data_IF_169107415698
#
_entry.id   IF_169107415698
#
_cell.length_a   1.000
_cell.length_b   1.000
_cell.length_c   1.000
_cell.angle_alpha   90.00
_cell.angle_beta   90.00
_cell.angle_gamma   90.00
#
_symmetry.space_group_name_H-M   'P 1'
#
loop_
_entity.id
_entity.type
_entity.pdbx_description
1 polymer ?
#
# COMPACT_ATOMS: atom_id res chain seq x y z
N UNK A 1 -11.38 -7.27 -5.04
CA UNK A 1 -10.88 -6.91 -3.93
C UNK A 1 -11.06 -5.76 -3.45
N UNK A 2 -10.68 -4.60 -4.10
CA UNK A 2 -10.57 -3.26 -4.55
C UNK A 2 -11.75 -2.39 -3.59
N UNK A 3 -13.37 -3.50 -4.73
CA UNK A 3 -14.11 -3.00 -4.18
C UNK A 3 -15.02 -3.15 -3.42
N UNK A 4 -14.63 -4.50 -2.74
CA UNK A 4 -15.44 -5.18 -1.65
C UNK A 4 -15.01 -4.61 -0.53
N UNK A 5 -13.80 -4.31 -0.31
CA UNK A 5 -13.07 -3.53 0.98
C UNK A 5 -13.69 -1.91 1.51
N UNK A 6 -14.40 -1.58 2.54
CA UNK A 6 -14.57 -0.54 2.83
C UNK A 6 -13.66 0.26 3.60
N UNK A 7 -12.64 1.04 3.09
CA UNK A 7 -11.51 1.73 3.14
C UNK A 7 -12.26 3.07 4.71
N UNK A 8 -13.35 3.73 4.54
CA UNK A 8 -13.61 4.30 5.04
C UNK A 8 -14.19 4.14 6.39
N UNK A 9 -14.79 3.13 6.55
CA UNK A 9 -15.40 2.32 7.73
C UNK A 9 -14.11 1.81 8.70
N UNK A 10 -12.63 0.97 7.61
CA UNK A 10 -11.89 0.80 8.63
C UNK A 10 -10.68 1.99 9.34
N UNK A 11 -10.90 3.27 8.24
CA UNK A 11 -10.15 4.47 8.97
C UNK A 11 -11.04 5.01 9.98
N UNK A 12 -12.31 5.17 10.01
CA UNK A 12 -13.62 5.55 11.49
C UNK A 12 -12.94 4.58 12.55
N UNK A 13 -12.93 3.07 12.22
CA UNK A 13 -13.00 2.36 13.50
C UNK A 13 -11.77 2.00 13.63
N UNK A 14 -10.34 1.99 13.21
CA UNK A 14 -9.45 1.72 13.55
C UNK A 14 -8.29 2.96 13.87
N UNK A 15 -8.23 3.88 13.16
CA UNK A 15 -7.64 4.59 13.34
C UNK A 15 -8.20 6.31 13.36
N UNK A 16 -10.03 5.96 13.82
CA UNK A 16 -10.55 6.97 14.46
C UNK A 16 -10.34 8.47 12.84
N UNK A 17 -10.68 8.20 12.00
CA UNK A 17 -10.60 8.99 11.28
C UNK A 17 -9.36 10.19 10.68
N UNK A 18 -8.14 9.95 11.22
CA UNK A 18 -7.21 10.34 11.35
C UNK A 18 -6.14 10.13 10.16
N UNK A 19 -6.89 8.96 9.33
CA UNK A 19 -5.89 8.48 8.12
C UNK A 19 -5.84 8.90 7.11
N UNK A 20 -5.60 8.83 5.89
CA UNK A 20 -5.48 9.91 4.78
C UNK A 20 -5.73 8.70 3.71
N UNK A 21 -6.64 8.50 3.09
CA UNK A 21 -6.77 7.14 2.23
C UNK A 21 -6.38 7.31 0.71
N UNK A 22 -5.54 6.38 0.38
CA UNK A 22 -4.96 6.13 -0.72
C UNK A 22 -5.16 4.94 -1.80
N UNK A 23 -5.40 4.70 -2.49
CA UNK A 23 -5.33 3.83 -3.13
C UNK A 23 -4.21 3.38 -4.43
N UNK A 24 -2.98 4.34 -4.60
CA UNK A 24 -1.89 4.44 -4.80
C UNK A 24 -0.75 4.55 -4.08
N UNK A 25 0.35 4.40 -4.37
CA UNK A 25 2.19 4.74 -3.84
C UNK A 25 2.38 5.67 -3.67
N UNK A 26 1.21 6.74 -3.20
CA UNK A 26 1.79 8.22 -3.62
C UNK A 26 0.39 8.82 -2.03
N UNK A 27 0.80 9.40 -1.58
CA UNK A 27 -0.01 10.34 -1.10
C UNK A 27 -1.06 11.70 -1.98
N UNK A 28 -2.16 11.54 -2.11
CA UNK A 28 -3.14 12.80 -2.89
C UNK A 28 -2.13 14.00 -2.15
N UNK A 29 -2.02 14.74 -3.74
CA UNK A 29 -1.53 15.84 -3.74
C UNK A 29 -0.08 15.72 -3.46
N UNK A 30 0.50 14.69 -3.81
CA UNK A 30 2.75 14.58 -3.44
C UNK A 30 2.39 14.73 -5.33
N UNK A 31 3.90 14.81 -5.99
CA UNK A 31 4.21 15.14 -6.75
C UNK A 31 4.25 13.85 -7.65
N UNK A 32 4.05 12.69 -7.25
CA UNK A 32 4.14 11.29 -7.69
C UNK A 32 2.84 10.63 -7.86
N UNK A 33 1.92 11.30 -7.00
CA UNK A 33 0.50 11.15 -7.22
C UNK A 33 0.11 11.13 -8.77
N UNK A 34 -0.91 10.06 -9.44
CA UNK A 34 -1.26 9.96 -10.39
C UNK A 34 -2.90 10.38 -10.08
N UNK A 35 -3.61 11.94 -10.67
CA UNK A 35 -4.77 12.30 -10.39
C UNK A 35 -5.63 11.36 -11.33
N UNK A 36 -5.02 11.03 -12.76
CA UNK A 36 -5.61 11.01 -13.76
C UNK A 36 -6.23 9.18 -13.23
N UNK A 37 -5.75 8.68 -12.37
CA UNK A 37 -6.05 7.25 -12.41
C UNK A 37 -8.11 7.38 -11.75
N UNK A 38 -9.11 6.43 -12.28
CA UNK A 38 -9.94 6.26 -11.78
C UNK A 38 -9.90 5.37 -10.04
N UNK A 39 -10.56 5.92 -9.08
CA UNK A 39 -10.42 5.53 -7.85
C UNK A 39 -11.04 4.00 -7.67
N UNK A 40 -10.70 3.54 -6.99
CA UNK A 40 -11.95 2.12 -6.46
C UNK A 40 -12.43 3.01 -5.48
N UNK A 41 -14.00 2.70 -5.06
CA UNK A 41 -14.62 3.10 -4.37
C UNK A 41 -15.32 2.05 -3.94
N UNK A 42 -16.06 1.97 -2.68
CA UNK A 42 -16.53 0.81 -1.91
C UNK A 42 -18.10 0.07 -3.07
N UNK A 43 -17.97 -0.41 -3.69
CA UNK A 43 -19.11 -1.32 -4.17
C UNK A 43 -18.90 -2.52 -4.25
N UNK A 44 -19.67 -3.20 -2.78
CA UNK A 44 -19.90 -5.02 -3.11
C UNK A 44 -20.33 -5.53 -4.02
N UNK A 45 -21.48 -5.13 -4.65
CA UNK A 45 -22.22 -5.40 -5.90
C UNK A 45 -21.42 -5.41 -7.54
N UNK A 46 -20.35 -4.77 -7.57
CA UNK A 46 -19.37 -4.52 -8.86
C UNK A 46 -18.35 -5.82 -8.25
N UNK A 47 -17.95 -5.81 -6.99
CA UNK A 47 -17.28 -6.61 -6.54
C UNK A 47 -17.99 -8.14 -7.06
N UNK A 48 -18.89 -8.49 -6.34
CA UNK A 48 -20.20 -9.47 -6.89
C UNK A 48 -19.99 -9.95 -8.36
N UNK A 49 -20.43 -9.22 -9.08
CA UNK A 49 -20.49 -8.94 -10.56
C UNK A 49 -18.84 -9.50 -11.37
N UNK A 50 -18.06 -9.11 -10.70
CA UNK A 50 -16.37 -9.20 -11.23
C UNK A 50 -16.10 -10.10 -10.74
N UNK A 51 -16.43 -11.14 -9.90
CA UNK A 51 -16.38 -12.50 -9.53
C UNK A 51 -17.03 -13.23 -10.59
N UNK A 52 -18.20 -12.56 -10.47
CA UNK A 52 -19.14 -13.83 -11.42
C UNK A 52 -18.66 -13.79 -12.68
N UNK A 53 -18.15 -12.91 -13.51
CA UNK A 53 -17.58 -12.84 -14.60
C UNK A 53 -16.24 -13.52 -14.72
N UNK A 54 -15.17 -13.35 -13.31
CA UNK A 54 -14.19 -14.15 -13.26
C UNK A 54 -14.22 -15.94 -13.00
N UNK A 55 -15.90 -16.76 -12.78
CA UNK A 55 -16.23 -17.79 -12.92
C UNK A 55 -16.60 -18.15 -11.18
N UNK A 56 -16.02 -17.22 -10.44
CA UNK A 56 -16.20 -17.26 -8.97
C UNK A 56 -17.67 -16.81 -8.04
N UNK A 57 -18.56 -17.45 -9.36
CA UNK A 57 -19.99 -16.62 -8.92
C UNK A 57 -20.89 -17.64 -7.69
N UNK A 58 -20.09 -17.96 -7.06
CA UNK A 58 -20.65 -19.21 -5.71
C UNK A 58 -19.43 -19.07 -4.45
N UNK A 59 -18.78 -17.77 -4.98
CA UNK A 59 -17.37 -17.25 -4.12
C UNK A 59 -16.22 -18.53 -3.97
N UNK A 60 -15.58 -18.38 -3.43
CA UNK A 60 -14.43 -19.31 -2.80
C UNK A 60 -13.39 -18.81 -1.65
N UNK A 61 -12.50 -20.04 -1.45
CA UNK A 61 -11.76 -20.15 0.37
C UNK A 61 -10.62 -19.96 -0.39
N UNK A 62 -9.70 -19.07 0.27
CA UNK A 62 -8.75 -18.76 0.19
C UNK A 62 -8.11 -18.49 2.00
N UNK A 63 -6.68 -18.02 1.93
CA UNK A 63 -5.84 -18.18 2.84
C UNK A 63 -5.54 -16.30 3.03
N UNK A 64 -5.42 -16.10 4.44
CA UNK A 64 -5.59 -14.99 4.44
C UNK A 64 -3.90 -14.21 6.08
N UNK A 65 -2.68 -13.72 5.28
CA UNK A 65 -1.52 -13.63 6.15
C UNK A 65 -1.37 -12.23 7.15
N UNK A 66 -1.28 -11.98 8.15
CA UNK A 66 -1.14 -10.71 8.06
C UNK A 66 0.43 -11.10 9.46
N UNK A 67 0.88 -10.18 10.15
CA UNK A 67 1.41 -9.90 11.03
C UNK A 67 0.66 -9.56 12.56
N UNK A 68 1.47 -9.69 13.85
CA UNK A 68 0.87 -9.38 15.11
C UNK A 68 0.60 -8.05 15.23
N UNK A 69 -0.43 -7.43 15.58
CA UNK A 69 -0.66 -5.82 15.90
C UNK A 69 -1.91 -5.59 14.75
N UNK A 70 -1.96 -6.24 14.20
CA UNK A 70 -3.15 -5.92 12.77
C UNK A 70 -4.39 -6.82 12.57
N UNK A 71 -4.60 -7.77 13.67
CA UNK A 71 -5.71 -9.01 13.49
C UNK A 71 -7.11 -8.64 13.70
N UNK A 72 -7.19 -7.14 14.14
CA UNK A 72 -8.65 -7.06 14.00
C UNK A 72 -8.86 -6.37 12.81
N UNK A 73 -7.90 -5.29 12.53
CA UNK A 73 -8.12 -4.82 10.93
C UNK A 73 -8.29 -5.88 9.63
N UNK A 74 -7.65 -6.75 9.81
CA UNK A 74 -7.45 -8.36 9.22
C UNK A 74 -8.66 -9.01 8.99
N UNK A 75 -9.44 -8.71 10.38
CA UNK A 75 -10.81 -9.53 10.60
C UNK A 75 -11.97 -8.51 10.06
N UNK A 76 -11.94 -7.36 9.97
CA UNK A 76 -12.76 -6.59 9.44
C UNK A 76 -12.79 -6.59 8.11
N UNK A 77 -11.51 -6.68 7.34
CA UNK A 77 -11.41 -6.75 5.91
C UNK A 77 -11.89 -8.27 5.61
N UNK A 78 -11.07 -9.08 6.37
CA UNK A 78 -11.79 -10.72 6.16
C UNK A 78 -14.10 -11.00 5.86
N UNK A 79 -14.46 -9.96 6.98
CA UNK A 79 -15.57 -9.98 7.21
C UNK A 79 -16.36 -9.67 5.62
N UNK A 80 -15.41 -8.40 5.57
CA UNK A 80 -15.99 -7.46 4.18
C UNK A 80 -15.92 -8.57 2.64
N UNK A 81 -15.05 -9.09 3.02
CA UNK A 81 -14.71 -10.28 1.84
C UNK A 81 -15.64 -11.28 2.08
N UNK A 82 -16.32 -11.37 3.10
CA UNK A 82 -16.92 -12.76 3.11
C UNK A 82 -18.51 -12.50 2.55
N UNK A 83 -18.80 -10.82 2.22
CA UNK A 83 -19.66 -10.09 2.12
C UNK A 83 -20.27 -10.77 0.91
N UNK A 84 -18.63 -10.95 -0.06
CA UNK A 84 -19.03 -11.00 -1.42
C UNK A 84 -18.96 -12.12 -1.88
N UNK A 85 -18.54 -12.86 -1.07
CA UNK A 85 -18.41 -14.61 -1.25
C UNK A 85 -16.46 -14.95 -1.25
N UNK A 86 -16.49 -14.19 -0.88
CA UNK A 86 -14.28 -14.13 -0.60
C UNK A 86 -14.41 -14.82 1.16
N UNK A 87 -14.40 -16.35 1.17
CA UNK A 87 -13.93 -16.89 2.29
C UNK A 87 -12.64 -16.73 2.84
N UNK A 88 -12.14 -16.21 3.82
CA UNK A 88 -11.03 -16.12 4.16
C UNK A 88 -10.69 -16.87 5.86
N UNK A 89 -9.09 -17.85 5.49
CA UNK A 89 -9.04 -18.47 6.82
C UNK A 89 -7.70 -17.53 7.21
N UNK A 90 -7.86 -16.56 8.30
CA UNK A 90 -6.72 -15.96 8.74
C UNK A 90 -6.02 -16.28 9.73
N UNK A 91 -4.74 -16.46 9.60
CA UNK A 91 -3.16 -16.74 9.56
C UNK A 91 -2.66 -15.28 10.49
N UNK A 92 -2.14 -15.95 11.71
CA UNK A 92 -0.95 -14.58 12.25
C UNK A 92 -0.12 -15.00 12.05
N UNK A 93 1.25 -14.49 11.27
CA UNK A 93 2.63 -15.01 12.06
C UNK A 93 3.92 -13.76 12.56
N UNK A 94 4.37 -14.42 12.69
CA UNK A 94 6.05 -13.19 13.17
C UNK A 94 5.92 -12.22 11.82
N UNK A 95 6.74 -11.30 12.03
CA UNK A 95 7.63 -10.50 10.78
C UNK A 95 8.59 -11.35 9.70
N UNK A 96 9.56 -12.31 10.55
CA UNK A 96 10.08 -13.20 9.73
C UNK A 96 9.65 -14.05 8.96
N UNK A 97 8.90 -14.70 9.25
CA UNK A 97 8.06 -15.55 8.54
C UNK A 97 7.00 -14.94 7.75
N UNK A 98 6.27 -13.96 8.06
CA UNK A 98 6.39 -13.08 6.61
C UNK A 98 7.08 -13.08 5.75
N UNK A 99 8.10 -11.86 5.98
CA UNK A 99 9.26 -11.84 4.57
C UNK A 99 9.75 -12.76 4.42
N UNK A 100 9.80 -14.11 4.83
CA UNK A 100 9.75 -15.42 3.80
C UNK A 100 9.11 -15.82 3.11
N UNK A 101 8.02 -15.72 3.46
CA UNK A 101 6.86 -16.47 2.43
C UNK A 101 7.04 -15.66 1.53
N UNK A 102 7.61 -14.05 1.30
CA UNK A 102 7.28 -12.68 0.13
C UNK A 102 8.32 -13.74 -0.44
N UNK A 103 9.19 -13.58 0.05
CA UNK A 103 10.65 -14.01 -0.66
C UNK A 103 11.07 -15.28 -1.48
N UNK A 104 10.25 -16.64 -0.79
CA UNK A 104 10.25 -17.28 -1.50
C UNK A 104 8.91 -17.81 -2.00
N UNK A 105 8.16 -17.14 -2.26
CA UNK A 105 6.91 -16.96 -2.92
C UNK A 105 6.32 -18.65 -2.45
N UNK A 106 6.02 -19.11 -1.49
CA UNK A 106 5.55 -19.91 -0.58
C UNK A 106 3.80 -19.97 0.06
N UNK A 107 3.77 -18.66 -0.14
CA UNK A 107 2.49 -18.46 0.16
C UNK A 107 1.34 -18.53 -0.77
N UNK A 108 0.01 -19.09 -0.44
CA UNK A 108 -0.77 -19.31 -1.13
C UNK A 108 -2.01 -18.15 -0.49
N UNK A 109 -2.55 -17.18 -1.28
CA UNK A 109 -3.32 -16.36 -0.92
C UNK A 109 -3.30 -14.80 -0.72
N UNK A 110 -4.32 -14.44 0.12
CA UNK A 110 -3.47 -12.63 0.36
C UNK A 110 -2.57 -12.49 1.57
N UNK A 111 -2.15 -11.63 1.52
CA UNK A 111 -1.34 -10.81 2.75
C UNK A 111 -1.80 -9.29 2.76
N UNK A 112 -2.21 -9.56 4.16
CA UNK A 112 -1.92 -8.00 4.82
C UNK A 112 -0.60 -7.16 5.08
N UNK A 113 -0.21 -6.88 4.34
CA UNK A 113 1.32 -6.14 4.76
C UNK A 113 1.67 -4.67 4.74
N UNK A 114 2.49 -4.51 6.01
CA UNK A 114 2.99 -2.63 5.79
C UNK A 114 3.74 -2.67 5.49
N UNK A 115 3.57 -1.56 4.77
CA UNK A 115 4.28 -0.65 4.10
C UNK A 115 4.74 0.91 4.37
N UNK A 116 5.59 1.26 3.76
CA UNK A 116 5.65 2.96 3.78
C UNK A 116 5.85 3.55 2.94
N UNK A 117 4.93 4.33 2.58
CA UNK A 117 5.04 5.26 1.19
C UNK A 117 6.54 5.72 1.38
N UNK A 118 7.24 6.01 0.35
CA UNK A 118 8.70 6.84 0.54
C UNK A 118 8.18 7.95 -0.94
N UNK A 119 8.77 9.20 -0.32
CA UNK A 119 9.19 10.05 -1.16
C UNK A 119 9.73 9.92 -2.90
N UNK A 120 10.53 9.23 -2.98
CA UNK A 120 11.15 8.48 -4.02
C UNK A 120 10.19 6.92 -4.27
N UNK A 121 9.28 7.11 -5.23
CA UNK A 121 8.58 5.94 -5.98
C UNK A 121 9.57 4.42 -6.20
N UNK A 122 10.79 5.36 -7.50
CA UNK A 122 11.34 4.59 -7.30
C UNK A 122 12.23 3.74 -6.52
N UNK A 123 13.36 3.98 -5.28
CA UNK A 123 13.48 3.12 -4.43
C UNK A 123 12.62 2.51 -3.69
N UNK A 124 11.38 3.07 -2.98
CA UNK A 124 10.10 1.68 -3.49
C UNK A 124 9.93 0.68 -3.81
N UNK A 125 9.54 1.00 -4.97
CA UNK A 125 9.39 -0.35 -5.58
C UNK A 125 10.65 -1.31 -6.07
N UNK A 126 11.71 -0.35 -5.84
CA UNK A 126 13.00 -1.08 -6.06
C UNK A 126 13.21 -2.69 -4.86
N UNK A 127 12.64 -2.24 -3.61
CA UNK A 127 12.56 -3.28 -2.41
C UNK A 127 11.65 -4.11 -3.00
N UNK A 128 10.35 -3.93 -3.44
CA UNK A 128 9.52 -5.22 -3.80
C UNK A 128 9.78 -6.05 -5.49
N UNK A 129 10.18 -4.88 -6.72
CA UNK A 129 9.40 -5.75 -7.52
C UNK A 129 11.31 -6.14 -7.83
N UNK A 130 12.55 -5.53 -7.53
CA UNK A 130 13.96 -6.21 -7.69
C UNK A 130 14.15 -7.52 -7.34
N UNK A 131 14.93 -8.41 -7.91
CA UNK A 131 14.69 -10.12 -7.16
C UNK A 131 16.28 -9.59 -5.68
N UNK A 132 16.91 -8.18 -5.96
CA UNK A 132 17.87 -8.61 -4.86
C UNK A 132 17.20 -7.32 -3.76
N UNK A 133 15.83 -6.98 -3.71
CA UNK A 133 14.91 -6.13 -3.01
C UNK A 133 14.64 -6.61 -1.40
N UNK A 134 14.75 -5.84 -0.50
CA UNK A 134 14.82 -6.49 0.71
C UNK A 134 13.12 -7.09 0.75
N UNK A 135 12.65 -6.52 0.21
CA UNK A 135 11.16 -7.35 0.26
C UNK A 135 10.37 -7.78 -1.01
N UNK A 136 11.68 -8.43 -1.68
CA UNK A 136 10.63 -8.80 -2.81
C UNK A 136 9.96 -10.25 -2.95
N UNK A 137 8.56 -9.49 -3.87
CA UNK A 137 7.40 -10.26 -3.42
C UNK A 137 7.56 -11.58 -4.46
N UNK A 138 8.22 -12.74 -4.52
CA UNK A 138 8.55 -13.38 -5.76
C UNK A 138 7.21 -14.03 -5.93
N UNK A 139 6.15 -14.31 -5.42
CA UNK A 139 4.62 -14.58 -5.97
C UNK A 139 3.47 -13.99 -6.52
N UNK A 140 3.93 -12.73 -6.56
CA UNK A 140 3.49 -11.52 -7.35
C UNK A 140 3.70 -12.09 -8.97
N UNK A 141 3.50 -11.24 -10.08
CA UNK A 141 3.25 -10.61 -11.63
C UNK A 141 4.53 -9.66 -11.41
N UNK A 142 5.67 -9.59 -12.18
CA UNK A 142 6.55 -8.52 -12.69
C UNK A 142 6.50 -8.62 -13.85
N UNK A 143 5.75 -7.58 -14.67
CA UNK A 143 5.22 -7.14 -15.90
C UNK A 143 6.41 -6.77 -16.56
N UNK A 144 6.91 -6.94 -17.38
CA UNK A 144 8.09 -5.89 -18.11
C UNK A 144 8.18 -4.71 -18.20
N UNK A 145 6.78 -3.93 -18.81
CA UNK A 145 6.60 -2.45 -18.20
C UNK A 145 7.04 -2.02 -17.42
N UNK A 146 6.70 -2.54 -15.79
CA UNK A 146 6.81 -1.78 -14.83
C UNK A 146 8.31 -1.87 -14.59
N UNK A 147 9.26 -3.32 -15.00
CA UNK A 147 10.37 -3.48 -14.48
C UNK A 147 11.05 -2.19 -15.34
N UNK A 148 10.85 -2.11 -17.08
CA UNK A 148 11.71 -1.08 -17.88
C UNK A 148 11.77 0.25 -17.30
N UNK A 149 10.15 0.79 -16.48
CA UNK A 149 9.72 2.15 -15.62
C UNK A 149 10.64 2.01 -14.83
N UNK A 150 10.87 0.90 -13.54
CA UNK A 150 11.44 0.96 -12.46
C UNK A 150 12.65 1.27 -12.79
N UNK A 151 13.46 0.80 -14.16
CA UNK A 151 14.64 1.09 -14.25
C UNK A 151 15.50 2.49 -14.96
N UNK A 152 14.19 3.15 -15.50
CA UNK A 152 14.37 4.51 -15.93
C UNK A 152 14.06 5.55 -14.76
N UNK A 153 13.11 5.29 -13.68
CA UNK A 153 12.91 5.99 -12.81
C UNK A 153 14.05 5.92 -12.44
N UNK A 154 14.89 5.29 -12.14
CA UNK A 154 16.65 4.98 -11.21
C UNK A 154 17.41 5.66 -11.83
N UNK A 155 17.33 5.68 -13.35
CA UNK A 155 18.30 6.59 -13.74
C UNK A 155 17.73 7.84 -14.02
N UNK A 156 16.51 8.12 -14.18
CA UNK A 156 16.22 9.16 -14.12
C UNK A 156 16.82 10.49 -13.52
N UNK A 157 17.82 11.69 -13.48
CA UNK A 157 18.03 12.62 -12.64
C UNK A 157 17.46 14.06 -12.66
N UNK A 158 16.84 14.14 -13.54
CA UNK A 158 15.56 15.31 -13.87
C UNK A 158 14.68 15.28 -12.79
N UNK A 159 13.99 15.73 -11.80
CA UNK A 159 12.98 15.29 -11.03
C UNK A 159 11.82 15.52 -11.69
N UNK A 160 11.80 16.68 -12.40
CA UNK A 160 10.41 16.58 -13.46
C UNK A 160 9.96 15.44 -13.90
N UNK A 161 10.85 15.15 -14.42
CA UNK A 161 11.19 14.03 -15.65
C UNK A 161 11.03 12.63 -15.02
N UNK A 162 11.22 12.53 -13.71
CA UNK A 162 11.44 11.60 -12.82
C UNK A 162 10.22 11.46 -12.43
N UNK A 163 9.57 12.22 -12.08
CA UNK A 163 7.93 12.12 -11.27
C UNK A 163 6.65 11.97 -12.21
N UNK A 164 6.87 12.07 -13.87
CA UNK A 164 6.50 11.50 -14.84
C UNK A 164 6.02 10.10 -14.64
N UNK A 165 7.57 9.33 -14.67
CA UNK A 165 7.99 8.37 -14.93
C UNK A 165 7.18 7.65 -13.68
N UNK A 166 7.02 7.88 -12.63
CA UNK A 166 6.81 7.96 -10.77
C UNK A 166 4.89 7.54 -11.52
N UNK A 167 4.50 8.58 -12.08
CA UNK A 167 3.11 8.67 -12.13
C UNK A 167 2.45 7.84 -13.60
N UNK A 168 3.51 7.39 -14.49
CA UNK A 168 3.38 6.56 -15.32
C UNK A 168 3.55 4.81 -14.62
N UNK A 169 4.26 4.34 -13.56
CA UNK A 169 4.49 3.28 -12.91
C UNK A 169 3.31 3.55 -12.20
N UNK A 170 2.86 4.18 -11.46
CA UNK A 170 1.60 4.11 -11.07
C UNK A 170 0.46 3.85 -12.10
N UNK A 171 0.31 4.11 -12.79
CA UNK A 171 -0.75 3.84 -13.83
C UNK A 171 -0.27 2.06 -14.29
N UNK A 172 0.65 1.80 -14.97
CA UNK A 172 1.14 0.52 -14.96
C UNK A 172 0.88 -0.62 -13.89
N UNK A 173 1.07 -0.42 -12.70
CA UNK A 173 0.63 -1.14 -11.58
C UNK A 173 -1.33 -0.89 -11.51
N UNK A 174 -1.77 -0.33 -11.95
CA UNK A 174 -3.09 0.12 -11.49
C UNK A 174 -3.79 -1.04 -12.80
N UNK A 175 -3.15 -1.03 -14.07
CA UNK A 175 -3.50 -1.71 -15.28
C UNK A 175 -4.04 -3.38 -14.63
N UNK A 176 -5.53 -3.36 -14.81
CA UNK A 176 -6.38 -4.50 -14.79
C UNK A 176 -6.38 -5.63 -15.25
N UNK A 177 -5.38 -5.43 -16.80
CA UNK A 177 -4.95 -6.66 -17.23
C UNK A 177 -3.50 -7.05 -17.60
N UNK A 178 -2.46 -6.23 -17.03
CA UNK A 178 -1.29 -5.91 -17.53
C UNK A 178 -0.44 -5.69 -16.46
N UNK A 179 -0.98 -4.93 -15.14
CA UNK A 179 -0.64 -4.43 -14.36
C UNK A 179 -0.16 -5.72 -13.32
N UNK A 180 1.19 -5.50 -12.27
CA UNK A 180 1.39 -6.26 -11.41
C UNK A 180 -0.21 -6.52 -10.45
N UNK A 181 -0.61 -6.04 -9.90
CA UNK A 181 -1.84 -5.90 -8.67
C UNK A 181 -1.20 -5.90 -7.73
N UNK A 182 0.57 -5.81 -7.28
CA UNK A 182 0.89 -6.14 -6.13
C UNK A 182 0.52 -5.82 -5.09
N UNK A 183 -0.06 -4.83 -5.02
CA UNK A 183 -0.79 -4.01 -4.19
C UNK A 183 -2.61 -3.40 -4.28
N UNK A 184 -3.33 -4.95 -3.97
CA UNK A 184 -4.83 -4.61 -4.18
C UNK A 184 -5.33 -3.54 -3.70
N UNK A 185 -5.15 -2.98 -2.32
CA UNK A 185 -5.33 -1.33 -2.12
C UNK A 185 -4.18 -1.26 -1.33
N UNK A 186 -3.76 0.14 -1.56
CA UNK A 186 -3.32 0.52 -0.26
C UNK A 186 -3.93 1.44 0.40
N UNK A 187 -4.40 1.00 1.69
CA UNK A 187 -5.10 1.27 2.62
C UNK A 187 -5.31 2.61 3.00
N UNK A 188 -4.00 3.03 3.52
CA UNK A 188 -4.28 4.22 4.07
C UNK A 188 -2.73 5.21 4.16
N UNK A 189 -2.72 6.25 4.21
CA UNK A 189 -1.49 6.90 5.10
C UNK A 189 -1.39 7.48 6.06
N UNK A 190 -1.23 7.00 7.11
CA UNK A 190 -1.12 7.82 8.56
C UNK A 190 -0.03 8.97 8.02
N UNK A 191 -1.29 10.17 8.77
CA UNK A 191 -0.69 11.20 9.12
C UNK A 191 0.03 11.27 10.41
N UNK A 192 0.83 11.17 10.68
CA UNK A 192 1.81 11.47 11.79
C UNK A 192 1.28 12.74 12.46
N UNK A 193 0.93 12.68 13.45
CA UNK A 193 0.40 13.77 14.36
C UNK A 193 1.99 14.31 15.39
N UNK A 194 2.53 15.58 14.94
CA UNK A 194 3.22 15.55 16.67
C UNK A 194 2.86 16.81 17.36
N UNK A 195 2.98 16.50 19.05
CA UNK A 195 2.48 17.46 19.37
C UNK A 195 4.07 18.20 19.92
N UNK A 196 3.71 19.17 20.15
CA UNK A 196 4.93 20.29 20.76
C UNK A 196 4.55 21.67 21.59
N UNK A 197 5.15 21.72 22.81
CA UNK A 197 4.80 22.61 23.61
C UNK A 197 5.75 23.84 22.75
N UNK A 198 4.74 25.02 22.92
CA UNK A 198 4.86 26.00 22.99
C UNK A 198 6.49 26.87 22.81
N UNK A 199 7.03 26.07 23.69
CA UNK A 199 8.20 26.58 24.16
C UNK A 199 9.31 25.34 23.72
N UNK A 200 8.96 24.77 22.48
CA UNK A 200 9.93 24.08 21.75
C UNK A 200 9.83 24.98 20.10
N UNK A 201 10.97 25.27 19.90
CA UNK A 201 11.27 25.54 18.57
C UNK A 201 11.90 24.83 17.55
N UNK A 202 11.50 24.82 16.79
CA UNK A 202 10.97 23.59 15.82
C UNK A 202 10.93 23.74 14.00
N UNK A 203 11.58 24.24 13.08
CA UNK A 203 11.13 24.51 11.84
C UNK A 203 11.24 23.45 10.95
N UNK A 204 11.62 22.46 11.48
CA UNK A 204 11.73 21.39 10.70
C UNK A 204 10.57 20.27 10.77
N UNK A 205 10.06 20.22 11.84
CA UNK A 205 9.17 19.05 12.54
C UNK A 205 8.13 18.79 11.26
N UNK A 206 7.48 19.49 10.51
CA UNK A 206 6.72 19.38 9.55
C UNK A 206 6.79 18.73 8.43
N UNK A 207 8.19 18.78 8.17
CA UNK A 207 9.12 18.17 6.83
C UNK A 207 9.56 16.62 7.18
N UNK A 208 9.77 16.20 9.01
CA UNK A 208 10.18 14.66 8.87
C UNK A 208 9.44 13.75 8.65
N UNK A 209 9.92 13.20 7.35
CA UNK A 209 9.62 11.52 6.70
C UNK A 209 10.19 10.46 7.91
N UNK A 210 9.01 10.07 7.96
CA UNK A 210 8.73 9.10 9.12
C UNK A 210 10.01 8.63 9.86
N UNK A 211 9.41 9.38 11.64
CA UNK A 211 10.48 8.49 12.16
C UNK A 211 12.14 9.37 11.91
N UNK A 212 12.23 9.96 11.14
CA UNK A 212 13.69 10.61 11.29
C UNK A 212 13.65 12.18 11.52
N UNK A 213 13.12 12.59 12.71
CA UNK A 213 13.09 13.89 12.65
C UNK A 213 14.72 14.39 13.52
N UNK A 214 15.18 15.01 12.65
CA UNK A 214 16.16 15.95 13.17
C UNK A 214 16.37 16.92 14.01
N UNK A 215 16.44 16.58 15.59
CA UNK A 215 16.97 17.44 16.26
C UNK A 215 17.72 18.40 16.69
N UNK A 216 18.72 18.50 15.67
CA UNK A 216 19.72 19.57 15.53
C UNK A 216 19.20 20.84 15.08
N UNK A 217 18.19 21.03 15.19
CA UNK A 217 17.47 22.39 14.96
C UNK A 217 16.43 22.62 15.46
N UNK A 218 16.28 21.58 17.14
CA UNK A 218 15.51 22.25 17.64
C UNK A 218 15.98 22.63 19.22
N UNK A 219 15.66 23.61 19.23
CA UNK A 219 15.76 24.35 21.19
C UNK A 219 14.35 24.43 21.74
N UNK A 220 15.01 25.05 23.40
CA UNK A 220 13.61 25.35 23.54
C UNK A 220 14.01 26.41 24.29
N UNK A 221 13.15 27.35 24.15
CA UNK A 221 12.90 29.15 24.64
C UNK A 221 11.74 28.92 26.13
N UNK A 222 12.60 29.03 26.75
CA UNK A 222 12.14 29.32 28.35
C UNK A 222 12.03 30.39 28.61
#
# INVERSE_FOLDING_TARGET
LCYAIDVDAINAAFLMGMAQMTDQWAVPGSATYNDSLNHFTYDPEKAKSLLAEAGYADGFTTNIITISGMSDMLTAIANMLDEVGIHCNIQQVDSATNNQYMKDGTWEGLMLHFATIAPDLGLYMGRHLDKNGAYYAKGIQHPDKEMELLEEIRRCMDPDEKHKLEKEMQAAIYDAETGSCLFGRVLYVNKSSMYKYDYVIDDHATEAFTACWDLSACWLNK
#
